data_IF_222793365804
#
_entry.id   IF_222793365804
#
_cell.length_a   1.000
_cell.length_b   1.000
_cell.length_c   1.000
_cell.angle_alpha   90.00
_cell.angle_beta   90.00
_cell.angle_gamma   90.00
#
_symmetry.space_group_name_H-M   'P 1'
#
loop_
_entity.id
_entity.type
_entity.pdbx_description
1 polymer ?
#
# COMPACT_ATOMS: atom_id res chain seq x y z
N UNK A 1 -9.92 7.62 4.65
CA UNK A 1 -9.20 7.37 3.48
C UNK A 1 -8.97 6.45 2.04
N UNK A 2 -8.96 6.79 0.84
CA UNK A 2 -9.31 5.84 -0.22
C UNK A 2 -7.93 5.58 -1.17
N UNK A 3 -7.34 4.25 -1.62
CA UNK A 3 -6.16 4.37 -2.25
C UNK A 3 -5.83 3.05 -1.83
N UNK A 4 -4.25 3.47 -1.87
CA UNK A 4 -2.76 2.80 -2.04
C UNK A 4 -2.44 2.93 -0.32
N UNK A 5 -1.32 2.28 0.18
CA UNK A 5 -0.31 2.26 1.30
C UNK A 5 0.29 4.01 1.17
N UNK A 6 0.63 4.61 0.36
CA UNK A 6 0.95 6.32 0.40
C UNK A 6 -0.18 6.88 0.34
N UNK A 7 -1.13 7.17 -0.12
CA UNK A 7 -2.26 7.31 0.77
C UNK A 7 -2.41 7.56 1.74
N UNK A 8 -2.14 6.31 2.39
CA UNK A 8 -2.75 5.97 3.67
C UNK A 8 -1.78 6.63 5.00
N UNK A 9 -0.34 6.44 4.26
CA UNK A 9 0.79 7.83 5.07
C UNK A 9 0.36 8.83 5.04
N UNK A 10 0.05 9.48 4.43
CA UNK A 10 0.02 10.87 3.97
C UNK A 10 -1.24 11.37 4.79
N UNK A 11 -2.15 10.48 5.03
CA UNK A 11 -3.60 10.52 5.74
C UNK A 11 -3.55 10.79 7.21
N UNK A 12 -2.35 9.75 7.63
CA UNK A 12 -2.10 9.46 8.96
C UNK A 12 -1.20 10.20 9.21
N UNK A 13 -0.28 11.00 8.23
CA UNK A 13 0.73 12.19 8.88
C UNK A 13 -0.23 13.01 9.27
N UNK A 14 -1.26 13.95 8.03
CA UNK A 14 -2.10 14.83 8.35
C UNK A 14 -2.76 14.50 9.71
N UNK A 15 -3.28 13.22 9.95
CA UNK A 15 -4.06 13.85 11.56
C UNK A 15 -3.10 13.85 12.61
N UNK A 16 -1.37 13.27 12.46
CA UNK A 16 -0.58 13.26 13.37
C UNK A 16 -1.05 14.84 13.70
N UNK A 17 -0.70 15.54 12.71
CA UNK A 17 -0.40 17.30 13.04
C UNK A 17 -1.47 17.56 13.49
N UNK A 18 -3.05 17.16 13.37
CA UNK A 18 -4.41 17.62 13.18
C UNK A 18 -3.98 17.72 15.03
N UNK A 19 -3.75 16.52 15.40
CA UNK A 19 -3.75 16.11 17.25
C UNK A 19 -2.79 17.01 17.64
N UNK A 20 -1.37 17.16 17.25
CA UNK A 20 -0.48 17.76 18.13
C UNK A 20 -0.86 19.67 17.53
N UNK A 21 -1.27 19.69 16.85
CA UNK A 21 -2.32 21.18 17.24
C UNK A 21 -3.49 21.21 17.80
N UNK A 22 -3.97 20.19 18.87
CA UNK A 22 -4.79 19.88 19.77
C UNK A 22 -6.49 19.49 18.95
N UNK A 23 -6.60 19.07 18.25
CA UNK A 23 -7.40 18.63 17.40
C UNK A 23 -7.80 17.20 17.53
N UNK A 24 -9.46 16.73 18.13
CA UNK A 24 -9.85 15.20 18.23
C UNK A 24 -9.93 14.94 16.79
N UNK A 25 -8.90 13.43 16.66
CA UNK A 25 -9.50 12.81 15.46
C UNK A 25 -10.65 11.52 15.64
N UNK A 26 -11.91 11.79 15.22
CA UNK A 26 -13.30 10.96 15.68
C UNK A 26 -13.76 10.48 14.80
N UNK A 27 -14.28 9.23 14.48
CA UNK A 27 -15.19 8.20 12.85
C UNK A 27 -15.94 9.47 11.86
N UNK A 28 -15.64 9.05 10.92
CA UNK A 28 -15.92 9.37 9.69
C UNK A 28 -17.57 9.67 9.90
N UNK A 29 -18.01 9.23 10.58
CA UNK A 29 -19.71 9.05 10.99
C UNK A 29 -20.04 9.92 12.06
N UNK A 30 -19.33 10.42 12.65
CA UNK A 30 -19.39 11.16 14.09
C UNK A 30 -19.33 12.34 13.79
N UNK A 31 -20.10 13.22 14.31
CA UNK A 31 -20.38 14.69 14.28
C UNK A 31 -18.79 15.74 14.50
N UNK A 32 -18.08 16.43 13.40
CA UNK A 32 -17.03 16.87 13.51
C UNK A 32 -16.82 18.27 12.63
N UNK A 33 -15.90 19.34 13.11
CA UNK A 33 -15.82 20.81 12.45
C UNK A 33 -15.20 20.63 11.20
N UNK A 34 -14.54 19.66 10.66
CA UNK A 34 -13.63 19.26 9.53
C UNK A 34 -13.61 17.81 9.65
N UNK A 35 -13.81 17.85 7.73
CA UNK A 35 -14.33 16.29 7.35
C UNK A 35 -13.07 16.26 6.29
N UNK A 36 -12.22 14.96 5.95
CA UNK A 36 -11.20 15.34 5.32
C UNK A 36 -11.20 13.68 4.55
N UNK A 37 -11.12 14.16 3.30
CA UNK A 37 -11.52 13.14 2.03
C UNK A 37 -10.28 12.90 1.40
N UNK A 38 -9.00 11.58 1.94
CA UNK A 38 -7.87 11.49 0.64
C UNK A 38 -8.26 10.32 -0.49
N UNK A 39 -8.82 11.20 -1.65
CA UNK A 39 -9.46 10.02 -2.56
C UNK A 39 -8.17 9.06 -3.68
N UNK A 40 -9.17 8.25 -4.35
CA UNK A 40 -8.53 8.24 -5.12
C UNK A 40 -8.92 7.45 -6.52
N UNK A 41 -8.47 7.82 -7.47
CA UNK A 41 -8.77 7.52 -8.96
C UNK A 41 -8.65 6.44 -9.77
N UNK A 42 -7.29 5.49 -9.16
CA UNK A 42 -7.10 4.55 -10.19
C UNK A 42 -7.86 3.27 -10.81
N UNK A 43 -9.39 3.46 -10.84
CA UNK A 43 -10.02 2.49 -11.22
C UNK A 43 -11.64 3.69 -11.27
N UNK A 44 -12.41 3.29 -12.16
CA UNK A 44 -14.12 3.86 -12.08
C UNK A 44 -15.00 3.64 -10.30
N UNK A 45 -14.33 2.55 -10.16
CA UNK A 45 -14.95 1.96 -8.43
C UNK A 45 -14.38 3.20 -7.43
N UNK A 46 -12.92 3.61 -7.52
CA UNK A 46 -12.41 4.08 -7.07
C UNK A 46 -12.87 5.97 -6.68
N UNK A 47 -12.87 6.09 -8.27
CA UNK A 47 -13.87 7.38 -8.06
C UNK A 47 -14.85 7.42 -7.83
N UNK A 48 -16.69 6.39 -7.96
CA UNK A 48 -17.67 6.46 -7.20
C UNK A 48 -17.11 6.19 -5.98
N UNK A 49 -16.66 5.83 -4.99
CA UNK A 49 -16.24 5.68 -3.72
C UNK A 49 -15.85 6.91 -3.10
N UNK A 50 -15.30 7.81 -3.71
CA UNK A 50 -14.43 9.40 -3.60
C UNK A 50 -15.65 10.14 -3.41
N UNK A 51 -16.34 9.82 -4.23
CA UNK A 51 -17.91 11.03 -4.77
C UNK A 51 -18.33 10.51 -4.03
N UNK A 52 -19.17 9.82 -3.37
CA UNK A 52 -19.68 8.76 -2.40
C UNK A 52 -19.20 9.26 -0.98
N UNK A 53 -18.04 9.33 -0.61
CA UNK A 53 -17.57 10.31 0.93
C UNK A 53 -17.55 11.49 0.67
N UNK A 54 -17.22 12.30 -0.41
CA UNK A 54 -17.53 13.70 -0.16
C UNK A 54 -19.21 13.93 0.16
N UNK A 55 -20.49 13.53 -0.56
CA UNK A 55 -21.51 13.69 -0.68
C UNK A 55 -21.94 13.21 0.83
N UNK A 56 -21.42 12.64 1.26
CA UNK A 56 -21.70 11.61 2.84
C UNK A 56 -21.12 12.71 3.56
N UNK A 57 -20.19 13.40 3.90
CA UNK A 57 -19.45 15.00 4.18
C UNK A 57 -20.56 15.74 3.64
N UNK A 58 -20.62 16.71 2.84
CA UNK A 58 -21.45 17.46 2.89
C UNK A 58 -22.92 17.57 3.34
N UNK A 59 -23.54 16.11 3.54
CA UNK A 59 -24.62 15.92 3.99
C UNK A 59 -24.66 16.14 5.86
N UNK A 60 -23.73 16.23 6.05
CA UNK A 60 -23.73 16.72 7.17
C UNK A 60 -24.00 18.20 7.69
N UNK A 61 -23.97 19.15 6.32
CA UNK A 61 -24.21 20.45 6.65
C UNK A 61 -25.67 20.70 7.16
N UNK A 62 -25.95 21.58 7.64
CA UNK A 62 -27.32 22.07 8.76
C UNK A 62 -27.20 23.14 8.34
N UNK A 63 -28.79 24.27 8.58
CA UNK A 63 -28.86 25.39 8.61
C UNK A 63 -27.43 26.22 9.54
N UNK A 64 -27.64 25.45 10.75
CA UNK A 64 -27.51 26.16 11.95
C UNK A 64 -25.54 25.43 12.08
N UNK A 65 -24.98 24.46 11.14
CA UNK A 65 -23.78 23.95 11.18
C UNK A 65 -23.36 24.02 9.40
N UNK A 66 -21.91 24.20 9.00
CA UNK A 66 -21.31 23.88 8.17
C UNK A 66 -20.01 23.44 7.92
N UNK A 67 -19.09 22.34 8.32
CA UNK A 67 -18.20 21.82 8.94
C UNK A 67 -17.37 22.46 7.62
N UNK A 68 -16.18 22.73 7.02
CA UNK A 68 -15.63 22.33 6.55
C UNK A 68 -15.39 20.64 5.96
N UNK A 69 -15.31 20.76 5.04
CA UNK A 69 -15.10 19.40 3.92
C UNK A 69 -13.61 19.70 2.82
N UNK A 70 -12.47 18.79 3.27
CA UNK A 70 -11.49 19.21 2.88
C UNK A 70 -11.16 17.65 2.12
N UNK A 71 -11.11 17.63 0.68
CA UNK A 71 -11.07 16.88 -0.76
C UNK A 71 -9.77 16.77 -1.14
N UNK A 72 -8.68 15.66 -1.07
CA UNK A 72 -8.03 15.79 -1.45
C UNK A 72 -7.18 14.38 -2.10
N UNK A 73 -6.05 14.48 -3.17
CA UNK A 73 -5.77 12.98 -3.70
C UNK A 73 -6.09 12.57 -4.94
N UNK A 74 -5.59 11.79 -6.05
CA UNK A 74 -5.57 11.62 -7.34
C UNK A 74 -6.92 11.67 -7.94
N UNK A 75 -8.19 11.39 -7.22
CA UNK A 75 -9.47 12.02 -7.66
C UNK A 75 -9.30 13.58 -8.22
N UNK A 76 -8.84 14.29 -7.49
CA UNK A 76 -9.08 15.90 -6.93
C UNK A 76 -7.97 15.81 -8.28
N UNK A 77 -7.15 15.46 -8.24
CA UNK A 77 -5.81 15.98 -9.95
C UNK A 77 -6.99 15.48 -10.86
N UNK A 78 -7.40 14.62 -10.55
CA UNK A 78 -8.33 13.93 -12.37
C UNK A 78 -9.46 14.40 -12.49
N UNK A 79 -10.09 15.08 -11.94
CA UNK A 79 -11.52 15.94 -11.86
C UNK A 79 -11.16 17.61 -11.49
N UNK A 80 -10.15 17.72 -11.73
CA UNK A 80 -9.76 19.59 -11.32
C UNK A 80 -10.83 20.29 -12.13
N UNK A 81 -11.11 20.08 -13.21
CA UNK A 81 -11.57 21.25 -14.06
C UNK A 81 -13.30 20.82 -13.36
N UNK A 82 -13.77 20.13 -13.06
CA UNK A 82 -14.98 19.58 -12.88
C UNK A 82 -15.51 19.65 -11.14
N UNK A 83 -14.58 20.26 -10.49
CA UNK A 83 -14.48 20.72 -8.91
C UNK A 83 -14.09 22.27 -8.50
N UNK A 84 -15.27 22.83 -8.63
CA UNK A 84 -14.96 24.32 -7.24
C UNK A 84 -14.82 24.85 -6.39
N UNK A 85 -14.30 24.96 -5.37
CA UNK A 85 -14.06 25.44 -4.25
C UNK A 85 -15.60 26.00 -3.79
N UNK A 86 -16.05 26.33 -2.19
CA UNK A 86 -16.65 26.81 -2.13
C UNK A 86 -16.14 27.32 -0.46
N UNK A 87 -16.68 27.83 0.24
CA UNK A 87 -16.91 28.40 1.71
C UNK A 87 -16.63 27.48 2.90
N UNK A 88 -16.92 26.39 2.40
CA UNK A 88 -17.70 24.93 2.91
C UNK A 88 -16.72 23.33 2.34
N UNK A 89 -15.97 23.69 1.27
CA UNK A 89 -15.62 22.51 0.56
C UNK A 89 -14.65 23.21 -0.24
N UNK A 90 -13.48 22.53 -0.17
CA UNK A 90 -12.13 22.76 -0.76
C UNK A 90 -11.77 21.15 -1.09
N UNK A 91 -10.77 21.96 -2.62
CA UNK A 91 -10.13 20.65 -3.30
C UNK A 91 -9.07 20.69 -3.76
N UNK A 92 -7.85 20.42 -2.86
CA UNK A 92 -6.31 20.63 -2.22
C UNK A 92 -6.19 19.63 -3.12
N UNK A 93 -4.83 20.17 -4.39
CA UNK A 93 -3.80 18.94 -4.80
C UNK A 93 -3.08 18.71 -4.06
N UNK A 94 -2.27 17.10 -4.92
CA UNK A 94 -1.32 16.24 -4.30
C UNK A 94 -0.24 16.91 -4.08
N UNK A 95 0.21 18.25 -4.65
CA UNK A 95 1.72 19.03 -4.54
C UNK A 95 1.22 19.93 -3.00
N UNK A 96 0.24 20.52 -2.34
CA UNK A 96 0.13 21.44 -1.13
C UNK A 96 -0.89 20.49 -0.30
N UNK A 97 -1.16 18.70 -0.51
CA UNK A 97 -1.47 17.89 1.12
C UNK A 97 -0.86 17.76 2.04
N UNK A 98 0.29 17.72 2.01
CA UNK A 98 0.93 18.52 3.25
C UNK A 98 0.45 19.71 4.46
N UNK A 99 0.30 20.41 3.33
CA UNK A 99 -0.26 21.59 4.03
C UNK A 99 -1.78 22.01 4.67
N UNK A 100 -2.56 20.67 4.48
CA UNK A 100 -3.78 20.85 4.74
C UNK A 100 -4.32 21.42 6.61
N UNK A 101 -3.40 20.69 7.34
CA UNK A 101 -3.40 21.20 8.93
C UNK A 101 -3.45 22.79 8.82
N UNK A 102 -2.29 23.54 8.26
CA UNK A 102 -2.17 24.76 8.24
C UNK A 102 -3.34 25.81 7.75
N UNK A 103 -4.15 25.28 6.45
CA UNK A 103 -4.41 26.09 5.68
C UNK A 103 -6.06 25.89 6.21
N UNK A 104 -6.33 24.60 7.39
CA UNK A 104 -7.22 24.35 7.73
C UNK A 104 -7.36 25.67 9.17
N UNK A 105 -5.98 25.46 9.78
CA UNK A 105 -5.94 26.82 11.10
C UNK A 105 -5.87 27.95 10.46
N UNK A 106 -5.38 28.49 9.45
CA UNK A 106 -5.09 29.81 9.30
C UNK A 106 -7.15 30.13 8.78
N UNK A 107 -7.41 29.56 8.27
CA UNK A 107 -9.16 29.49 7.91
C UNK A 107 -10.16 29.82 9.11
N UNK A 108 -9.58 28.96 10.46
CA UNK A 108 -10.03 28.94 11.93
C UNK A 108 -9.89 30.58 12.40
N UNK A 109 -8.36 30.54 12.40
CA UNK A 109 -7.96 32.16 13.05
C UNK A 109 -8.34 33.45 12.03
N UNK A 110 -9.52 33.09 11.04
CA UNK A 110 -9.25 34.23 9.92
C UNK A 110 -8.20 34.67 8.74
N UNK A 111 -7.00 34.19 8.54
CA UNK A 111 -5.87 34.30 8.44
C UNK A 111 -5.53 33.61 6.83
N UNK A 112 -5.07 34.64 5.88
CA UNK A 112 -4.73 33.82 4.82
C UNK A 112 -3.53 33.79 4.41
N UNK A 113 -2.92 32.44 3.92
CA UNK A 113 -1.75 31.85 3.68
C UNK A 113 -1.65 30.85 2.64
N UNK A 114 -0.20 31.44 2.51
CA UNK A 114 0.05 30.57 1.37
C UNK A 114 1.41 29.72 1.34
N UNK A 115 0.89 28.02 1.72
CA UNK A 115 1.90 27.24 2.34
C UNK A 115 2.35 27.02 1.10
N UNK A 116 4.16 26.73 1.58
CA UNK A 116 5.24 26.31 0.63
C UNK A 116 5.97 24.85 1.13
N UNK A 117 6.03 24.27 0.44
CA UNK A 117 6.40 22.95 0.82
C UNK A 117 6.51 21.57 -0.26
N UNK A 118 7.28 20.52 0.10
CA UNK A 118 7.95 19.34 -0.38
C UNK A 118 6.54 18.43 -0.43
N UNK A 119 6.79 17.72 -1.35
CA UNK A 119 5.38 16.40 -1.26
C UNK A 119 5.83 15.67 -0.09
N UNK A 120 7.20 15.88 0.38
CA UNK A 120 7.51 14.81 1.72
C UNK A 120 7.40 15.05 2.98
N UNK A 121 7.26 16.80 2.61
CA UNK A 121 7.10 17.23 4.49
C UNK A 121 5.72 16.74 5.33
N UNK A 122 5.52 15.73 5.40
CA UNK A 122 4.74 14.66 6.24
C UNK A 122 5.88 14.31 7.62
N UNK A 123 5.51 14.51 8.75
CA UNK A 123 6.15 13.96 10.27
C UNK A 123 5.68 12.46 9.61
N UNK A 124 6.34 11.71 10.53
CA UNK A 124 6.56 9.99 10.82
C UNK A 124 5.12 10.07 11.22
N UNK A 125 3.71 9.37 11.03
CA UNK A 125 2.35 8.79 11.94
C UNK A 125 3.08 8.72 12.89
N UNK A 126 1.81 8.94 13.99
CA UNK A 126 1.93 8.10 14.91
C UNK A 126 1.19 6.89 15.15
N UNK A 127 1.88 6.16 15.96
CA UNK A 127 1.86 4.64 16.06
C UNK A 127 -0.04 4.27 16.35
N UNK A 128 -0.50 4.95 17.46
CA UNK A 128 -1.85 4.88 17.49
C UNK A 128 -2.94 4.71 16.00
N UNK A 129 -2.15 4.61 14.89
CA UNK A 129 -2.64 4.45 13.71
C UNK A 129 -2.47 2.96 13.30
N UNK A 130 -1.20 2.56 13.60
CA UNK A 130 -0.80 1.19 12.82
C UNK A 130 0.64 0.86 13.88
N UNK A 131 0.71 -0.19 13.47
CA UNK A 131 1.80 -1.03 14.73
C UNK A 131 3.06 -0.86 13.58
N UNK A 132 2.64 -0.89 12.64
CA UNK A 132 3.73 -0.89 11.41
C UNK A 132 4.08 0.43 11.24
N UNK A 133 5.38 1.15 11.08
CA UNK A 133 5.80 2.64 10.42
C UNK A 133 5.57 2.25 9.09
N UNK A 134 5.32 3.35 8.13
CA UNK A 134 5.51 3.90 7.03
C UNK A 134 6.59 5.05 6.39
N UNK A 135 7.24 4.38 5.61
CA UNK A 135 8.22 5.86 5.51
C UNK A 135 8.17 6.45 3.80
N UNK A 136 7.47 7.30 3.80
CA UNK A 136 7.42 7.61 1.76
C UNK A 136 9.22 7.94 1.97
N UNK A 137 9.69 7.50 0.90
CA UNK A 137 10.49 7.28 0.03
C UNK A 137 10.12 8.09 -1.75
N UNK A 138 9.41 8.00 -2.51
CA UNK A 138 9.71 8.29 -3.39
C UNK A 138 7.79 8.76 -3.65
N UNK A 139 7.99 9.78 -4.60
CA UNK A 139 6.37 10.07 -5.35
C UNK A 139 6.85 10.07 -6.50
N UNK A 140 5.50 10.39 -7.21
CA UNK A 140 5.64 10.30 -9.09
C UNK A 140 5.49 9.62 -9.92
N UNK A 141 5.38 8.86 -10.87
CA UNK A 141 6.20 8.04 -12.15
C UNK A 141 6.39 8.65 -12.82
N UNK A 142 7.75 8.04 -13.75
CA UNK A 142 7.79 8.52 -15.35
C UNK A 142 7.77 7.24 -16.65
N UNK A 143 6.96 6.14 -15.67
CA UNK A 143 7.17 5.00 -16.68
C UNK A 143 6.01 5.24 -17.84
N UNK A 144 4.89 6.06 -17.48
CA UNK A 144 3.70 6.56 -18.53
C UNK A 144 3.21 4.79 -19.06
N UNK A 145 3.19 3.91 -18.32
CA UNK A 145 2.11 2.77 -18.56
C UNK A 145 0.85 3.19 -19.16
N UNK A 146 0.87 2.32 -20.36
CA UNK A 146 -0.76 3.47 -21.38
C UNK A 146 -1.83 3.14 -20.51
N UNK A 147 -1.92 2.34 -19.24
CA UNK A 147 -3.15 2.58 -18.83
C UNK A 147 -3.45 3.00 -17.53
N UNK A 148 -2.04 3.83 -16.66
CA UNK A 148 -1.98 4.10 -15.81
C UNK A 148 -2.42 5.60 -15.96
N UNK A 149 -2.94 6.56 -14.83
CA UNK A 149 -3.23 7.74 -14.94
C UNK A 149 -1.93 8.36 -13.78
N UNK A 150 -1.47 8.02 -12.95
CA UNK A 150 -0.52 8.33 -12.01
C UNK A 150 0.61 9.11 -12.39
N UNK A 151 0.84 9.37 -13.40
CA UNK A 151 1.99 10.22 -14.23
C UNK A 151 1.29 11.22 -13.93
N UNK A 152 -0.16 11.17 -14.54
CA UNK A 152 -0.55 12.52 -14.53
C UNK A 152 -1.27 13.26 -13.45
N UNK A 153 -1.74 12.48 -12.45
CA UNK A 153 -2.37 12.98 -10.54
C UNK A 153 -1.33 12.85 -9.86
N UNK A 154 0.09 12.62 -10.16
CA UNK A 154 1.20 12.33 -8.81
C UNK A 154 2.22 13.35 -9.45
N UNK A 155 3.02 13.86 -10.97
CA UNK A 155 3.07 14.02 -11.66
C UNK A 155 4.48 13.11 -11.47
N UNK A 156 5.90 13.90 -12.19
CA UNK A 156 7.21 13.32 -12.43
C UNK A 156 7.60 12.71 -11.31
N UNK A 157 8.35 11.42 -11.61
CA UNK A 157 9.23 10.82 -10.49
C UNK A 157 10.07 11.91 -9.62
N UNK A 158 9.91 12.01 -8.53
CA UNK A 158 10.67 12.76 -7.63
C UNK A 158 11.22 11.58 -5.89
N UNK A 159 12.14 11.80 -5.79
CA UNK A 159 12.91 10.69 -4.70
C UNK A 159 12.91 11.47 -3.62
N UNK A 160 12.66 11.23 -1.94
CA UNK A 160 12.85 12.38 -1.17
C UNK A 160 14.57 11.95 -0.80
N UNK A 161 15.57 12.61 -0.33
CA UNK A 161 16.44 12.81 0.01
C UNK A 161 17.31 11.44 0.70
N UNK A 162 18.32 10.95 0.75
CA UNK A 162 18.34 9.60 1.36
C UNK A 162 18.27 9.60 3.13
N UNK A 163 19.61 10.60 3.42
CA UNK A 163 19.60 11.30 4.71
C UNK A 163 18.20 11.47 5.76
N UNK A 164 17.25 12.04 4.93
CA UNK A 164 15.88 12.16 5.42
C UNK A 164 15.11 11.09 5.56
N UNK A 165 15.32 10.00 5.02
CA UNK A 165 14.29 8.76 4.64
C UNK A 165 15.22 7.59 6.08
N UNK A 166 16.63 8.20 6.08
CA UNK A 166 17.21 7.52 6.96
C UNK A 166 16.87 7.97 8.91
N UNK A 167 16.74 9.11 8.83
CA UNK A 167 16.45 10.23 9.44
C UNK A 167 14.75 9.87 9.70
N UNK A 168 13.51 9.53 9.31
CA UNK A 168 12.17 9.50 9.09
C UNK A 168 12.37 8.15 9.32
N UNK A 169 13.19 7.00 9.39
CA UNK A 169 13.07 5.39 9.95
C UNK A 169 13.88 5.67 11.40
N UNK A 170 14.78 6.31 11.90
CA UNK A 170 15.55 6.12 13.04
C UNK A 170 14.21 6.88 13.71
N UNK A 171 13.49 7.81 14.04
CA UNK A 171 12.71 8.74 14.43
C UNK A 171 11.01 7.61 14.59
N UNK A 172 10.65 7.05 14.00
CA UNK A 172 9.89 6.12 13.79
C UNK A 172 10.16 4.58 14.81
N UNK A 173 11.68 4.25 14.37
CA UNK A 173 12.17 3.15 15.55
C UNK A 173 12.19 3.90 16.79
N UNK A 174 12.95 5.09 17.23
CA UNK A 174 12.99 5.29 18.33
C UNK A 174 11.82 6.02 19.01
N UNK A 175 10.39 6.28 18.45
CA UNK A 175 9.53 6.01 19.03
C UNK A 175 8.50 4.76 19.30
N UNK A 176 9.54 3.78 19.09
CA UNK A 176 9.46 2.38 19.39
C UNK A 176 8.78 1.41 18.01
N UNK A 177 8.60 1.59 16.88
CA UNK A 177 8.25 1.01 15.90
C UNK A 177 9.34 -0.18 16.07
N UNK A 178 8.63 -1.33 15.23
CA UNK A 178 9.18 -2.36 15.20
C UNK A 178 9.41 -3.07 13.92
N UNK A 179 8.22 -2.54 12.80
CA UNK A 179 8.90 -3.11 11.29
C UNK A 179 8.45 -1.54 10.79
N UNK A 180 9.48 -0.70 9.93
CA UNK A 180 9.40 -0.21 8.49
C UNK A 180 8.76 -0.65 7.83
N UNK A 181 8.17 0.01 7.02
CA UNK A 181 7.97 0.10 5.45
C UNK A 181 8.08 0.68 4.86
N UNK A 182 8.88 0.60 3.95
CA UNK A 182 9.15 1.38 2.53
C UNK A 182 8.65 1.70 1.73
N UNK A 183 7.62 2.83 1.24
CA UNK A 183 7.00 3.35 0.59
C UNK A 183 6.67 4.03 -1.24
N UNK A 184 6.35 4.02 -1.85
CA UNK A 184 6.36 5.00 -3.18
C UNK A 184 5.40 4.46 -3.94
N UNK A 185 5.61 5.19 -4.92
CA UNK A 185 5.10 4.87 -6.68
C UNK A 185 5.32 4.16 -7.18
N UNK A 186 6.59 4.45 -7.47
CA UNK A 186 7.87 3.85 -8.26
C UNK A 186 9.27 3.65 -7.67
N UNK A 187 9.58 2.69 -6.49
CA UNK A 187 10.32 2.89 -5.57
C UNK A 187 11.82 2.29 -6.42
N UNK A 188 11.57 1.36 -7.47
CA UNK A 188 12.83 0.51 -8.41
C UNK A 188 13.58 1.70 -8.83
N UNK A 189 12.66 3.37 -9.54
CA UNK A 189 13.43 4.11 -10.09
C UNK A 189 14.25 5.60 -8.80
N UNK A 190 14.33 4.87 -7.91
CA UNK A 190 14.36 5.47 -6.70
C UNK A 190 15.77 6.44 -6.85
N UNK A 191 16.28 7.74 -6.86
CA UNK A 191 17.70 7.96 -7.14
C UNK A 191 17.80 9.23 -6.44
N UNK A 192 18.97 9.41 -5.41
CA UNK A 192 19.46 10.69 -4.91
C UNK A 192 20.70 10.65 -5.14
N UNK A 193 21.04 11.56 -5.83
CA UNK A 193 22.56 11.68 -7.27
C UNK A 193 22.94 10.54 -6.83
N UNK A 194 23.93 9.79 -6.18
CA UNK A 194 24.48 8.20 -6.28
C UNK A 194 23.77 7.11 -5.61
N UNK A 195 23.20 7.42 -4.59
CA UNK A 195 22.00 6.64 -4.28
C UNK A 195 21.03 5.80 -5.15
N UNK A 196 20.99 4.54 -5.22
CA UNK A 196 19.83 4.27 -6.11
C UNK A 196 19.05 3.63 -4.59
N UNK A 197 17.76 2.75 -5.10
CA UNK A 197 17.21 1.95 -4.26
C UNK A 197 17.49 0.96 -3.23
N UNK A 198 18.75 0.25 -3.61
CA UNK A 198 19.63 -0.59 -3.04
C UNK A 198 20.17 -0.05 -2.26
N UNK A 199 20.96 0.90 -2.58
CA UNK A 199 22.11 1.76 -1.39
C UNK A 199 20.81 2.02 -0.28
N UNK A 200 20.01 2.58 -0.76
CA UNK A 200 19.26 3.43 0.11
C UNK A 200 18.81 1.97 1.32
N UNK A 201 18.19 0.93 0.86
CA UNK A 201 17.80 0.00 1.84
C UNK A 201 19.06 -0.39 2.42
N UNK A 202 20.46 -0.13 2.04
CA UNK A 202 21.71 -0.62 3.17
C UNK A 202 21.39 0.31 4.26
N UNK A 203 21.90 1.59 3.53
CA UNK A 203 21.68 3.00 4.73
C UNK A 203 20.46 2.65 6.25
N UNK A 204 19.40 2.36 5.46
CA UNK A 204 18.27 1.94 6.47
C UNK A 204 19.03 0.76 7.17
N UNK A 205 18.95 -0.56 6.55
CA UNK A 205 19.35 -1.46 7.68
C UNK A 205 20.94 -1.42 8.24
N UNK A 206 21.44 -0.34 8.09
CA UNK A 206 22.50 0.12 9.18
C UNK A 206 21.72 0.36 10.48
N UNK A 207 20.55 0.96 11.11
CA UNK A 207 20.02 1.65 11.79
C UNK A 207 20.30 0.53 12.76
N UNK A 208 21.07 0.19 13.95
CA UNK A 208 20.67 -0.88 14.66
C UNK A 208 19.52 -0.97 15.71
N UNK A 209 19.20 -2.29 16.19
CA UNK A 209 18.31 -2.64 16.88
C UNK A 209 17.33 -3.80 16.25
N UNK A 210 16.04 -4.38 17.40
CA UNK A 210 15.78 -5.48 17.01
C UNK A 210 14.69 -4.83 16.14
N UNK A 211 14.27 -4.85 14.62
CA UNK A 211 13.29 -4.30 14.01
C UNK A 211 13.16 -5.05 12.26
N UNK A 212 12.21 -4.95 11.69
CA UNK A 212 12.10 -5.62 10.31
C UNK A 212 11.79 -4.53 9.53
N UNK A 213 12.57 -4.89 8.33
CA UNK A 213 12.31 -3.80 7.14
C UNK A 213 11.68 -4.35 5.95
N UNK A 214 10.55 -3.99 5.46
CA UNK A 214 9.69 -4.73 4.65
C UNK A 214 9.52 -3.27 3.19
N UNK A 215 9.67 -3.95 1.99
CA UNK A 215 9.29 -3.08 0.84
C UNK A 215 7.85 -3.30 0.37
N UNK A 216 6.98 -1.75 0.10
CA UNK A 216 5.80 -2.15 -0.60
C UNK A 216 5.84 -2.69 -1.91
N UNK A 217 5.46 -2.13 -3.11
CA UNK A 217 5.62 -2.50 -4.05
C UNK A 217 6.38 -2.10 -4.65
N UNK A 218 6.98 -2.55 -5.90
CA UNK A 218 8.19 -2.83 -6.92
C UNK A 218 7.63 -2.98 -8.44
N UNK A 219 8.41 -2.24 -9.34
CA UNK A 219 8.50 -3.02 -10.86
C UNK A 219 9.61 -3.82 -10.79
N UNK A 220 9.36 -4.69 -11.69
CA UNK A 220 10.04 -5.67 -11.48
C UNK A 220 11.48 -5.55 -13.07
N UNK A 221 11.90 -4.15 -13.61
CA UNK A 221 12.36 -3.54 -14.27
C UNK A 221 13.63 -2.86 -13.33
N UNK A 222 14.86 -2.81 -13.41
CA UNK A 222 16.01 -2.43 -12.82
C UNK A 222 15.96 -3.00 -11.56
N UNK A 223 15.39 -3.57 -10.61
CA UNK A 223 16.26 -4.79 -9.38
C UNK A 223 17.52 -5.18 -9.72
N UNK A 224 18.46 -4.77 -9.76
CA UNK A 224 20.01 -5.60 -9.22
C UNK A 224 20.33 -6.77 -8.76
N UNK A 225 20.95 -7.39 -8.74
CA UNK A 225 22.17 -8.39 -7.80
C UNK A 225 21.79 -7.91 -6.62
N UNK A 226 22.88 -6.68 -6.45
CA UNK A 226 22.44 -6.08 -5.12
C UNK A 226 21.62 -6.10 -4.10
N UNK A 227 19.75 -5.78 -4.93
CA UNK A 227 18.97 -5.43 -4.30
C UNK A 227 18.57 -6.69 -3.82
N UNK A 228 18.60 -7.88 -4.64
CA UNK A 228 18.17 -9.24 -4.06
C UNK A 228 19.18 -10.08 -3.18
N UNK A 229 20.35 -9.53 -3.37
CA UNK A 229 21.21 -9.87 -1.76
C UNK A 229 20.94 -9.32 -0.56
N UNK A 230 20.62 -8.49 -0.64
CA UNK A 230 20.36 -7.72 0.51
C UNK A 230 18.76 -8.64 1.42
N UNK A 231 18.08 -9.19 0.88
CA UNK A 231 16.89 -10.21 1.23
C UNK A 231 17.74 -11.52 1.90
N UNK A 232 19.66 -11.15 2.08
CA UNK A 232 20.24 -12.19 2.93
C UNK A 232 20.60 -11.51 4.16
N UNK A 233 19.69 -10.70 4.40
CA UNK A 233 19.45 -9.25 5.63
C UNK A 233 18.51 -9.77 6.72
N UNK A 234 19.38 -10.54 7.85
CA UNK A 234 18.24 -10.67 9.00
C UNK A 234 16.59 -9.78 9.09
N UNK A 235 16.87 -8.41 8.97
CA UNK A 235 16.27 -7.91 9.33
C UNK A 235 14.80 -7.50 7.87
N UNK A 236 15.06 -7.99 6.74
CA UNK A 236 14.72 -7.83 5.37
C UNK A 236 13.72 -8.91 5.52
N UNK A 237 12.00 -8.48 5.64
CA UNK A 237 11.37 -9.39 5.51
C UNK A 237 10.97 -10.21 3.93
N UNK A 238 11.08 -11.57 4.01
CA UNK A 238 11.20 -12.30 2.73
C UNK A 238 9.65 -11.81 2.24
N UNK A 239 9.32 -11.20 1.78
CA UNK A 239 7.87 -10.94 0.83
C UNK A 239 8.45 -9.69 -0.22
N UNK A 240 7.91 -10.11 -0.86
CA UNK A 240 7.59 -8.23 -2.16
C UNK A 240 6.60 -8.56 -3.03
N UNK A 241 6.00 -7.43 -2.94
CA UNK A 241 5.09 -6.59 -3.95
C UNK A 241 5.63 -6.41 -5.00
N UNK A 242 5.50 -7.88 -6.07
CA UNK A 242 6.49 -7.28 -7.86
C UNK A 242 4.99 -7.46 -8.70
N UNK A 243 5.07 -6.16 -9.43
CA UNK A 243 3.86 -5.94 -10.13
C UNK A 243 3.92 -6.50 -11.80
N UNK A 244 3.42 -7.31 -11.86
CA UNK A 244 3.76 -8.71 -12.99
C UNK A 244 2.56 -7.64 -13.95
N UNK A 245 1.23 -7.18 -13.55
CA UNK A 245 0.24 -6.84 -14.76
C UNK A 245 -0.22 -7.80 -15.53
N UNK A 246 0.66 -8.36 -16.64
CA UNK A 246 -0.10 -9.62 -17.80
C UNK A 246 1.26 -10.62 -17.58
N UNK A 247 0.94 -11.80 -18.09
CA UNK A 247 2.24 -13.25 -18.65
C UNK A 247 2.05 -12.98 -19.97
N UNK A 248 1.35 -12.51 -20.84
CA UNK A 248 1.39 -12.11 -22.32
C UNK A 248 2.78 -10.91 -22.84
N UNK A 249 3.58 -11.44 -23.46
CA UNK A 249 4.50 -10.59 -23.81
C UNK A 249 4.00 -9.48 -24.47
N UNK A 250 2.83 -9.79 -25.45
CA UNK A 250 2.52 -9.00 -26.60
C UNK A 250 1.57 -7.95 -25.41
N UNK A 251 0.94 -8.18 -24.58
CA UNK A 251 -0.39 -7.12 -23.31
C UNK A 251 1.22 -6.16 -22.25
N UNK A 252 2.01 -6.80 -21.69
CA UNK A 252 3.13 -5.96 -21.74
C UNK A 252 3.53 -5.36 -22.56
N UNK A 253 3.90 -5.41 -23.63
CA UNK A 253 4.20 -4.45 -24.57
C UNK A 253 3.21 -3.40 -25.11
N UNK A 254 2.11 -3.94 -25.01
CA UNK A 254 0.97 -2.80 -25.10
C UNK A 254 0.69 -1.97 -24.02
N UNK A 255 1.02 -2.66 -22.87
CA UNK A 255 1.08 -1.91 -21.45
C UNK A 255 2.31 -1.09 -21.40
N UNK A 256 3.07 -0.90 -22.45
CA UNK A 256 4.28 -0.36 -21.98
C UNK A 256 4.96 -0.61 -20.65
N UNK A 257 4.97 -2.01 -20.51
CA UNK A 257 6.23 -2.77 -19.30
C UNK A 257 7.69 -2.34 -19.82
N UNK A 258 8.47 -2.73 -18.88
CA UNK A 258 9.92 -2.57 -19.36
C UNK A 258 10.82 -3.86 -19.35
N UNK A 259 9.52 -4.88 -18.87
CA UNK A 259 10.01 -6.22 -18.68
C UNK A 259 9.29 -7.46 -19.58
N UNK A 260 9.92 -8.10 -19.41
CA UNK A 260 9.33 -9.81 -19.89
C UNK A 260 8.58 -11.02 -18.84
N UNK A 261 7.86 -11.65 -19.19
CA UNK A 261 7.17 -12.57 -18.33
C UNK A 261 8.32 -13.38 -17.68
N UNK A 262 9.42 -13.96 -18.93
CA UNK A 262 10.61 -14.60 -18.42
C UNK A 262 11.71 -13.77 -17.94
N UNK A 263 12.36 -12.11 -17.30
CA UNK A 263 12.48 -11.69 -16.66
C UNK A 263 11.71 -11.77 -15.27
N UNK A 264 10.58 -11.98 -15.15
CA UNK A 264 9.69 -11.71 -14.27
C UNK A 264 10.00 -13.02 -13.19
N UNK A 265 9.86 -14.24 -14.07
CA UNK A 265 10.19 -15.46 -13.83
C UNK A 265 11.23 -16.31 -13.15
N UNK A 266 12.52 -15.20 -13.29
CA UNK A 266 13.89 -15.19 -13.27
C UNK A 266 14.13 -14.89 -12.00
N UNK A 267 13.32 -13.37 -11.62
CA UNK A 267 13.65 -12.60 -10.72
C UNK A 267 12.79 -13.56 -9.34
N UNK A 268 11.92 -13.84 -9.91
CA UNK A 268 10.97 -14.56 -9.10
C UNK A 268 11.95 -15.97 -8.48
N UNK A 269 12.11 -16.74 -9.39
CA UNK A 269 13.49 -18.17 -9.23
C UNK A 269 14.29 -17.94 -8.26
N UNK A 270 15.22 -16.62 -7.96
CA UNK A 270 16.47 -16.00 -7.88
C UNK A 270 15.88 -15.87 -5.90
N UNK A 271 14.86 -14.81 -5.98
CA UNK A 271 14.03 -14.17 -4.59
C UNK A 271 14.29 -16.07 -3.45
N UNK A 272 13.51 -17.24 -4.47
CA UNK A 272 13.48 -18.04 -3.91
C UNK A 272 14.43 -18.70 -4.03
N UNK A 273 15.58 -18.79 -3.91
CA UNK A 273 17.29 -19.11 -4.01
C UNK A 273 17.55 -18.98 -3.09
N UNK A 274 17.60 -17.40 -2.45
CA UNK A 274 17.23 -16.85 -1.40
C UNK A 274 16.50 -17.46 0.34
N UNK A 275 15.28 -17.51 -0.09
CA UNK A 275 14.32 -18.50 0.81
C UNK A 275 13.27 -18.88 -0.08
N UNK A 276 13.09 -20.45 0.03
CA UNK A 276 12.52 -21.10 -0.45
C UNK A 276 10.82 -20.98 -0.24
N UNK A 277 10.54 -19.92 1.05
CA UNK A 277 9.33 -19.83 1.19
C UNK A 277 8.91 -18.37 0.52
N UNK A 278 10.16 -17.35 0.14
CA UNK A 278 9.63 -16.16 -0.25
C UNK A 278 8.49 -15.73 -0.67
N UNK A 279 7.69 -15.05 -0.23
CA UNK A 279 6.13 -14.64 -0.71
C UNK A 279 6.31 -13.59 -1.49
N UNK A 280 5.81 -13.70 -2.82
CA UNK A 280 5.47 -12.91 -3.94
C UNK A 280 3.67 -12.83 -3.97
N UNK A 281 4.05 -11.27 -4.03
CA UNK A 281 2.66 -10.86 -4.02
C UNK A 281 2.52 -10.42 -5.21
N UNK A 282 1.04 -10.37 -6.30
CA UNK A 282 1.34 -9.28 -7.46
C UNK A 282 -0.13 -8.63 -7.83
N UNK A 283 -0.27 -7.76 -8.65
CA UNK A 283 -1.45 -7.20 -9.44
C UNK A 283 -1.14 -7.77 -10.85
N UNK A 284 -2.31 -8.36 -11.54
CA UNK A 284 -3.10 -8.71 -12.53
C UNK A 284 -3.96 -7.87 -13.15
N UNK A 285 -4.27 -7.41 -14.24
CA UNK A 285 -4.98 -6.71 -15.15
C UNK A 285 -5.65 -7.56 -15.93
N UNK A 286 -6.92 -7.54 -16.24
CA UNK A 286 -7.40 -8.73 -17.07
C UNK A 286 -8.46 -7.68 -18.04
N UNK A 287 -8.61 -8.31 -18.82
CA UNK A 287 -9.63 -7.63 -20.33
C UNK A 287 -8.93 -6.33 -20.90
N UNK A 288 -7.77 -5.77 -20.57
CA UNK A 288 -6.77 -4.86 -21.36
C UNK A 288 -7.63 -4.83 -23.10
N UNK A 289 -7.28 -3.74 -23.66
CA UNK A 289 -7.82 -3.36 -25.15
C UNK A 289 -7.31 -4.80 -25.65
N UNK A 290 -7.70 -5.34 -26.79
CA UNK A 290 -7.58 -6.73 -27.65
C UNK A 290 -6.36 -7.67 -26.69
N UNK A 291 -7.08 -7.87 -25.47
CA UNK A 291 -6.63 -9.14 -25.46
C UNK A 291 -7.46 -10.18 -25.58
N UNK A 292 -6.43 -11.05 -25.85
CA UNK A 292 -7.30 -12.35 -26.34
C UNK A 292 -7.63 -13.21 -25.62
N UNK A 293 -8.19 -14.61 -25.42
CA UNK A 293 -8.62 -16.07 -24.50
C UNK A 293 -6.89 -16.33 -23.98
N UNK A 294 -6.24 -16.41 -25.83
CA UNK A 294 -4.86 -17.40 -25.37
C UNK A 294 -3.78 -16.46 -24.10
N UNK A 295 -3.64 -15.12 -24.69
CA UNK A 295 -3.23 -14.39 -23.65
C UNK A 295 -3.51 -14.07 -21.90
N UNK A 296 -4.99 -14.76 -21.91
CA UNK A 296 -5.50 -14.46 -20.94
C UNK A 296 -5.42 -15.40 -20.39
N UNK A 297 -5.61 -16.60 -20.93
CA UNK A 297 -5.12 -17.98 -19.98
C UNK A 297 -3.08 -18.34 -20.16
N UNK A 298 -2.44 -17.66 -20.92
CA UNK A 298 -0.75 -17.39 -19.70
C UNK A 298 -0.99 -16.50 -18.44
N UNK A 299 -1.64 -15.92 -18.44
CA UNK A 299 -1.74 -15.51 -17.22
C UNK A 299 -2.55 -15.44 -16.24
N UNK A 300 -3.64 -16.79 -16.47
CA UNK A 300 -4.41 -17.57 -15.45
C UNK A 300 -3.10 -19.00 -14.88
N UNK A 301 -2.55 -19.07 -16.19
CA UNK A 301 -1.37 -20.55 -15.86
C UNK A 301 -0.25 -19.49 -14.97
N UNK A 302 0.12 -18.69 -15.02
CA UNK A 302 1.15 -17.72 -14.89
C UNK A 302 0.91 -17.39 -12.96
N UNK A 303 -0.35 -17.43 -12.72
CA UNK A 303 -0.90 -17.76 -11.58
C UNK A 303 -1.03 -18.84 -10.83
N UNK A 304 -0.99 -19.85 -11.57
CA UNK A 304 -0.87 -21.21 -10.99
C UNK A 304 0.94 -21.81 -11.04
N UNK A 305 1.32 -21.36 -11.74
CA UNK A 305 2.74 -21.57 -11.65
C UNK A 305 3.92 -21.07 -10.59
N UNK A 306 3.16 -19.31 -10.46
CA UNK A 306 4.59 -18.78 -10.24
C UNK A 306 4.22 -18.68 -8.39
N UNK A 307 3.17 -19.68 -8.40
CA UNK A 307 2.59 -19.66 -6.60
C UNK A 307 2.72 -18.35 -6.12
N UNK A 308 1.81 -17.35 -6.08
CA UNK A 308 2.18 -16.29 -5.52
C UNK A 308 0.94 -16.16 -4.02
N UNK A 309 2.14 -16.19 -2.57
CA UNK A 309 0.93 -15.98 -1.53
C UNK A 309 -0.31 -15.06 -1.68
N UNK A 310 -0.47 -13.59 -2.84
CA UNK A 310 -1.69 -12.83 -3.01
C UNK A 310 -1.44 -12.21 -4.55
N UNK A 311 -2.66 -12.37 -5.47
CA UNK A 311 -2.94 -11.71 -6.21
C UNK A 311 -3.99 -10.49 -5.93
N UNK A 312 -3.68 -9.23 -6.60
CA UNK A 312 -4.59 -8.35 -6.83
C UNK A 312 -5.22 -8.51 -8.52
N UNK A 313 -6.42 -8.82 -8.32
CA UNK A 313 -7.11 -8.50 -9.21
C UNK A 313 -7.67 -7.54 -9.88
N UNK A 314 -7.37 -7.10 -10.85
CA UNK A 314 -7.91 -5.50 -11.86
C UNK A 314 -9.12 -6.16 -13.30
N UNK A 315 -9.93 -6.02 -13.09
CA UNK A 315 -10.68 -5.92 -14.48
C UNK A 315 -10.31 -4.43 -14.99
N UNK A 316 -9.41 -4.10 -16.14
CA UNK A 316 -9.25 -3.28 -16.83
C UNK A 316 -10.47 -2.31 -16.96
N UNK A 317 -9.81 -0.58 -16.24
CA UNK A 317 -10.93 0.21 -15.78
C UNK A 317 -10.41 1.06 -16.79
N UNK A 318 -11.08 1.84 -17.69
CA UNK A 318 -10.86 3.11 -18.76
C UNK A 318 -10.24 4.57 -17.76
N UNK A 319 -9.21 4.71 -18.01
CA UNK A 319 -9.00 6.25 -17.23
C UNK A 319 -9.03 7.30 -18.68
N UNK A 320 -9.44 8.10 -18.14
CA UNK A 320 -9.77 9.60 -19.19
C UNK A 320 -8.09 10.03 -19.43
N UNK A 321 -7.60 10.50 -20.77
CA UNK A 321 -6.15 11.18 -20.79
C UNK A 321 -5.26 10.42 -20.98
N UNK A 322 -5.58 8.67 -20.77
CA UNK A 322 -4.59 7.84 -20.98
C UNK A 322 -4.89 6.71 -22.45
N UNK A 323 -3.54 6.85 -22.43
CA UNK A 323 -3.52 6.13 -23.64
C UNK A 323 -3.83 4.88 -24.25
N UNK A 324 -4.21 3.91 -23.13
CA UNK A 324 -5.31 2.78 -23.57
C UNK A 324 -6.77 3.08 -23.27
N UNK A 325 -7.24 4.18 -23.23
CA UNK A 325 -8.36 5.02 -23.51
C UNK A 325 -8.83 4.63 -25.00
N UNK A 326 -7.42 5.07 -25.64
CA UNK A 326 -7.92 5.27 -27.53
C UNK A 326 -7.32 4.17 -28.13
N UNK A 327 -7.30 3.15 -27.39
CA UNK A 327 -6.74 1.84 -28.07
C UNK A 327 -8.34 1.28 -28.45
N UNK A 328 -7.88 0.74 -29.80
CA UNK A 328 -8.90 -0.08 -30.71
C UNK A 328 -8.69 -1.62 -29.67
N UNK A 329 -10.52 -2.01 -29.36
CA UNK A 329 -10.27 -3.65 -28.92
C UNK A 329 -10.63 -3.70 -27.56
N UNK A 330 -11.76 -2.79 -26.79
CA UNK A 330 -11.84 -2.45 -25.61
C UNK A 330 -12.83 -3.96 -25.49
N UNK A 331 -12.36 -4.67 -24.26
CA UNK A 331 -13.41 -5.98 -23.98
C UNK A 331 -14.93 -5.54 -23.04
N UNK A 332 -15.70 -6.00 -23.68
CA UNK A 332 -17.26 -5.92 -23.14
C UNK A 332 -16.99 -5.93 -21.11
N UNK A 333 -17.94 -5.29 -20.70
CA UNK A 333 -17.32 -5.51 -19.22
C UNK A 333 -18.10 -6.90 -18.71
N UNK A 334 -18.83 -7.95 -19.08
CA UNK A 334 -18.84 -9.15 -19.01
C UNK A 334 -18.11 -10.08 -19.33
N UNK A 335 -17.05 -10.09 -20.18
CA UNK A 335 -16.06 -10.63 -20.45
C UNK A 335 -14.76 -10.43 -18.72
N UNK A 336 -14.35 -8.84 -18.84
CA UNK A 336 -13.51 -8.44 -17.82
C UNK A 336 -14.08 -9.41 -16.79
N UNK A 337 -15.25 -9.41 -16.24
CA UNK A 337 -15.74 -10.02 -14.74
C UNK A 337 -15.35 -11.32 -14.91
N UNK A 338 -16.03 -11.70 -16.08
CA UNK A 338 -15.50 -13.76 -16.25
C UNK A 338 -13.94 -13.83 -16.21
N UNK A 339 -13.52 -13.01 -16.66
CA UNK A 339 -11.90 -13.34 -16.58
C UNK A 339 -11.24 -12.99 -15.34
N UNK A 340 -11.66 -12.06 -14.79
CA UNK A 340 -11.44 -11.62 -13.15
C UNK A 340 -11.51 -12.68 -12.26
N UNK A 341 -12.98 -12.85 -12.27
CA UNK A 341 -13.52 -14.28 -11.50
C UNK A 341 -12.72 -15.36 -11.36
N UNK A 342 -12.08 -15.91 -12.68
CA UNK A 342 -11.36 -17.22 -13.19
C UNK A 342 -9.96 -16.64 -12.11
N UNK A 343 -9.33 -16.03 -12.51
CA UNK A 343 -8.25 -15.33 -12.07
C UNK A 343 -8.37 -15.00 -10.27
N UNK A 344 -9.42 -14.44 -9.95
CA UNK A 344 -9.52 -14.73 -8.12
C UNK A 344 -9.43 -16.13 -7.75
N UNK A 345 -10.23 -17.27 -8.07
CA UNK A 345 -10.72 -18.31 -8.12
C UNK A 345 -8.75 -18.70 -8.11
N UNK A 346 -8.40 -18.80 -9.13
CA UNK A 346 -6.70 -19.75 -9.10
C UNK A 346 -5.96 -18.48 -7.92
N UNK A 347 -6.32 -17.72 -7.60
CA UNK A 347 -5.63 -16.89 -6.96
C UNK A 347 -5.60 -17.24 -5.52
N UNK A 348 -6.92 -17.80 -5.30
CA UNK A 348 -7.24 -18.58 -3.80
C UNK A 348 -6.36 -19.65 -3.45
N UNK A 349 -6.24 -20.00 -4.53
CA UNK A 349 -5.66 -21.26 -4.93
C UNK A 349 -4.30 -21.69 -4.16
N UNK A 350 -3.86 -20.52 -5.23
CA UNK A 350 -2.51 -20.50 -5.02
C UNK A 350 -1.82 -19.78 -3.65
N UNK A 351 -2.89 -18.86 -2.95
CA UNK A 351 -2.65 -17.90 -1.45
C UNK A 351 -2.68 -19.10 -0.64
N UNK A 352 -4.13 -20.30 -0.46
CA UNK A 352 -3.76 -21.54 0.27
C UNK A 352 -2.55 -22.31 -0.21
N UNK A 353 -2.42 -22.92 -0.98
CA UNK A 353 -1.11 -24.01 -1.17
C UNK A 353 0.27 -23.05 -0.62
N UNK A 354 0.42 -22.15 -0.91
CA UNK A 354 1.70 -20.91 0.12
C UNK A 354 1.52 -21.29 1.26
N UNK A 355 0.59 -21.00 2.00
CA UNK A 355 0.17 -20.62 3.17
C UNK A 355 0.16 -22.27 4.14
N UNK A 356 -0.25 -23.29 3.02
CA UNK A 356 -0.03 -24.75 3.48
C UNK A 356 1.49 -24.92 3.56
N UNK A 357 2.46 -24.25 2.46
CA UNK A 357 3.87 -24.53 2.68
C UNK A 357 4.66 -24.22 4.19
N UNK A 358 3.96 -22.53 4.78
CA UNK A 358 4.69 -22.68 6.02
C UNK A 358 4.25 -23.91 7.33
N UNK A 359 3.41 -23.94 6.95
CA UNK A 359 2.61 -25.00 8.21
C UNK A 359 3.87 -26.31 8.78
N UNK A 360 3.96 -26.29 10.18
CA UNK A 360 4.97 -26.65 10.37
C UNK A 360 6.64 -26.06 10.43
N UNK A 361 6.65 -24.67 10.36
CA UNK A 361 7.54 -24.09 10.42
C UNK A 361 7.43 -22.97 11.68
N UNK A 362 8.45 -22.33 12.15
CA UNK A 362 8.23 -21.25 13.18
C UNK A 362 8.54 -19.70 12.45
N UNK A 363 7.68 -18.98 12.92
CA UNK A 363 7.53 -17.57 12.50
C UNK A 363 7.84 -16.31 13.14
N UNK A 364 8.54 -15.71 12.83
CA UNK A 364 8.86 -14.17 13.55
C UNK A 364 7.36 -13.21 13.14
N UNK A 365 6.60 -13.06 14.57
CA UNK A 365 5.09 -12.19 13.75
C UNK A 365 5.41 -11.00 14.95
N UNK A 366 4.84 -10.03 14.40
CA UNK A 366 4.54 -8.81 15.11
C UNK A 366 3.07 -8.76 15.58
N UNK A 367 2.98 -9.04 16.69
CA UNK A 367 1.62 -9.09 17.35
C UNK A 367 1.11 -7.36 17.00
N UNK A 368 -0.16 -7.61 16.33
CA UNK A 368 -0.48 -6.27 15.68
C UNK A 368 -1.98 -5.72 16.91
N UNK A 369 -2.51 -6.60 17.17
CA UNK A 369 -3.76 -7.23 18.29
C UNK A 369 -3.90 -8.14 19.30
N UNK A 370 -4.22 -7.73 20.39
CA UNK A 370 -4.35 -8.75 21.39
C UNK A 370 -5.47 -8.63 22.32
N UNK A 371 -6.14 -9.89 22.50
CA UNK A 371 -7.61 -10.10 22.73
C UNK A 371 -8.20 -10.72 24.07
N UNK A 372 -8.29 -10.15 25.25
CA UNK A 372 -8.71 -11.09 25.80
C UNK A 372 -9.75 -12.48 26.01
N UNK A 373 -10.25 -13.13 26.23
CA UNK A 373 -10.80 -13.87 26.06
C UNK A 373 -11.39 -15.23 26.93
N UNK A 374 -11.84 -15.50 27.70
CA UNK A 374 -12.12 -16.14 28.57
C UNK A 374 -10.81 -16.88 29.53
N UNK A 375 -10.07 -16.21 30.23
CA UNK A 375 -9.16 -16.24 30.56
C UNK A 375 -7.89 -16.52 29.92
N UNK A 376 -7.91 -16.50 28.36
CA UNK A 376 -7.04 -16.50 27.34
C UNK A 376 -6.61 -15.46 26.92
N UNK A 377 -5.46 -14.81 25.89
CA UNK A 377 -5.34 -14.12 25.60
C UNK A 377 -4.93 -14.51 23.77
N UNK A 378 -5.76 -13.76 22.71
CA UNK A 378 -6.01 -14.13 21.76
C UNK A 378 -4.78 -13.26 21.01
N UNK A 379 -4.03 -13.62 20.03
CA UNK A 379 -2.95 -12.77 19.32
C UNK A 379 -2.97 -13.06 17.88
N UNK A 380 -3.11 -11.79 17.59
CA UNK A 380 -3.01 -11.50 15.96
C UNK A 380 -1.80 -10.61 15.35
N UNK A 381 -0.89 -11.08 14.52
CA UNK A 381 0.06 -10.48 13.84
C UNK A 381 0.61 -10.72 12.37
N UNK A 382 1.01 -10.16 11.81
CA UNK A 382 2.04 -10.72 10.95
C UNK A 382 3.07 -11.03 10.69
N UNK A 383 3.49 -12.29 10.31
CA UNK A 383 4.43 -13.24 9.90
C UNK A 383 5.44 -12.35 9.19
N UNK A 384 6.94 -12.74 9.42
CA UNK A 384 7.96 -12.02 8.51
C UNK A 384 7.81 -12.44 6.98
N UNK A 385 7.22 -13.56 6.25
CA UNK A 385 6.48 -13.54 5.00
C UNK A 385 4.63 -12.71 4.73
N UNK A 386 4.89 -11.99 5.82
CA UNK A 386 3.37 -11.11 5.07
C UNK A 386 2.36 -12.14 5.03
N UNK A 387 2.02 -12.78 5.82
CA UNK A 387 1.33 -13.93 6.20
C UNK A 387 0.20 -13.69 7.57
N UNK A 388 -0.91 -13.46 7.67
CA UNK A 388 -1.80 -13.21 9.37
C UNK A 388 -1.73 -15.03 9.69
N UNK A 389 -1.31 -14.49 10.98
CA UNK A 389 -0.86 -15.68 12.17
C UNK A 389 -2.08 -15.34 13.11
N UNK A 390 -2.36 -16.37 13.78
CA UNK A 390 -3.25 -16.23 15.17
C UNK A 390 -2.56 -17.07 16.07
N UNK A 391 -2.27 -16.90 17.17
CA UNK A 391 -1.48 -17.64 18.42
C UNK A 391 -2.49 -17.44 20.17
N UNK A 392 -2.35 -18.26 20.59
CA UNK A 392 -3.14 -17.82 22.31
C UNK A 392 -1.68 -18.03 23.02
N UNK A 393 -1.55 -16.80 23.78
CA UNK A 393 -0.73 -16.15 25.11
C UNK A 393 -1.00 -16.80 26.32
N UNK A 394 -0.30 -15.91 27.07
CA UNK A 394 -0.95 -16.52 28.32
C UNK A 394 -1.39 -15.31 29.09
N UNK A 395 -2.36 -15.12 30.02
CA UNK A 395 -3.28 -14.09 30.54
C UNK A 395 -1.78 -13.90 31.80
N UNK A 396 -2.14 -12.92 31.75
CA UNK A 396 -0.85 -11.78 32.78
C UNK A 396 -1.27 -10.60 33.40
N UNK A 397 -1.06 -10.33 34.57
CA UNK A 397 -1.37 -8.60 35.39
C UNK A 397 -0.99 -7.87 34.16
N UNK A 398 -0.66 -8.18 33.53
CA UNK A 398 -0.27 -6.81 32.50
C UNK A 398 -1.07 -6.82 31.73
N UNK A 399 -2.42 -7.63 31.30
CA UNK A 399 -3.68 -7.37 30.20
C UNK A 399 -2.82 -8.25 28.99
N UNK A 400 -3.77 -7.97 28.03
CA UNK A 400 -3.57 -8.25 26.36
C UNK A 400 -2.52 -7.30 25.86
N UNK A 401 -2.85 -6.43 26.21
CA UNK A 401 -2.05 -4.87 25.78
C UNK A 401 -0.81 -5.18 25.55
N UNK A 402 0.29 -6.00 26.65
CA UNK A 402 1.82 -6.10 26.69
C UNK A 402 1.90 -7.09 25.73
N UNK A 403 1.38 -7.48 24.59
CA UNK A 403 1.62 -8.01 23.46
C UNK A 403 1.98 -7.54 22.37
N UNK A 404 0.82 -6.74 22.57
CA UNK A 404 0.77 -5.53 20.97
C UNK A 404 2.45 -4.87 20.62
N UNK A 405 2.46 -5.03 19.38
CA UNK A 405 3.78 -3.97 18.70
C UNK A 405 4.97 -4.87 19.50
N UNK A 406 4.85 -6.16 20.33
CA UNK A 406 5.88 -7.37 20.29
C UNK A 406 6.06 -8.51 19.07
N UNK A 407 7.56 -8.69 19.06
CA UNK A 407 7.77 -9.78 18.37
C UNK A 407 7.71 -11.31 18.84
N UNK A 408 6.80 -12.17 18.75
CA UNK A 408 6.78 -13.46 19.07
C UNK A 408 6.90 -14.52 18.27
N UNK A 409 7.44 -15.55 18.41
CA UNK A 409 7.77 -16.95 17.54
C UNK A 409 6.87 -17.92 17.71
N UNK A 410 6.42 -17.95 16.47
CA UNK A 410 4.59 -19.32 16.34
C UNK A 410 5.26 -20.25 15.75
N UNK A 411 5.13 -21.42 16.23
CA UNK A 411 5.28 -22.48 15.23
C UNK A 411 3.85 -22.85 14.34
N UNK A 412 4.00 -22.67 13.63
CA UNK A 412 2.40 -22.36 12.62
C UNK A 412 1.98 -24.24 12.13
N UNK A 413 1.08 -24.65 13.40
CA UNK A 413 0.46 -25.56 13.35
C UNK A 413 -0.38 -26.29 11.94
N UNK A 414 -1.58 -25.14 11.81
CA UNK A 414 -2.53 -25.39 10.94
C UNK A 414 -2.99 -24.23 10.05
N UNK A 415 -3.65 -24.51 8.86
CA UNK A 415 -4.13 -23.15 8.31
C UNK A 415 -5.81 -23.24 8.58
N UNK A 416 -6.12 -22.33 9.08
CA UNK A 416 -7.47 -22.19 8.99
C UNK A 416 -8.31 -22.17 7.76
N UNK A 417 -9.86 -21.81 8.00
CA UNK A 417 -11.08 -22.55 7.05
C UNK A 417 -11.18 -21.09 6.60
N UNK A 418 -11.51 -20.70 5.70
CA UNK A 418 -12.75 -19.86 4.99
C UNK A 418 -11.95 -18.74 3.88
N UNK A 419 -12.12 -18.25 2.89
CA UNK A 419 -11.32 -18.03 1.94
C UNK A 419 -10.26 -17.20 2.04
N UNK A 420 -9.83 -16.34 3.13
CA UNK A 420 -8.34 -15.85 3.62
C UNK A 420 -8.12 -16.77 4.75
N UNK A 421 -7.76 -17.64 4.72
CA UNK A 421 -7.21 -18.63 5.99
C UNK A 421 -6.38 -17.77 6.66
N UNK A 422 -6.19 -17.93 8.24
CA UNK A 422 -5.29 -17.56 9.06
C UNK A 422 -4.37 -18.48 9.55
N UNK A 423 -2.97 -18.64 9.61
CA UNK A 423 -1.95 -19.88 10.00
C UNK A 423 -2.70 -19.65 11.31
N UNK A 424 -2.87 -20.53 12.39
CA UNK A 424 -2.91 -20.67 13.72
C UNK A 424 -1.82 -21.54 13.96
N UNK A 425 -1.16 -20.84 15.10
CA UNK A 425 0.08 -21.98 15.67
C UNK A 425 -0.32 -21.73 17.55
N UNK A 426 0.80 -22.23 17.99
CA UNK A 426 1.22 -22.50 19.67
C UNK A 426 2.30 -21.47 19.70
N UNK A 427 2.76 -20.65 20.65
CA UNK A 427 4.19 -19.68 20.83
C UNK A 427 5.34 -20.69 21.13
N UNK A 428 6.37 -20.56 20.45
CA UNK A 428 7.60 -21.46 20.13
C UNK A 428 8.57 -20.83 21.22
#
# INVERSE_FOLDING_TARGET
TLGCKLNQFETDSIATRFRAAGYEIVDFDEAADVYLVNSCTVTNRADRKSRNLLYRAQRRFTPDSRPLVVMTGCYVESHRDDLEDDESTWFVGNDRKQSIPDLVEAHFAGEAIHPTGSVFDFPVPERIFHTRATVKVQDGCNNYCTFCIIPYVRGRATSRPAQDVVAAAREALDDGAREIVLTGVNMSRYRDDEVDFATLIERVLAIEGDWRLRVSSLEPDRLTEHFIELFDHPRMAPHLHLCLQSASERILLAMRRQYTFDEYRRLARRLRERDPLFNLTTDIIVGFPAESDEEFEESLRAVESVGFGHVHTFPYSVRRGTRAERMPGHLPARVKTERAARIREAALVAKRRYRERLTGRTERVLVERAEQIEGTVRLFGLGEHYVPVETVGSPSEAGAQRYENTYIRVHLDRLGEGEDPVLKGRLA
#
